data_IF_217126922512
#
_entry.id   IF_217126922512
#
_cell.length_a   1.000
_cell.length_b   1.000
_cell.length_c   1.000
_cell.angle_alpha   90.00
_cell.angle_beta   90.00
_cell.angle_gamma   90.00
#
_symmetry.space_group_name_H-M   'P 1'
#
loop_
_entity.id
_entity.type
_entity.pdbx_description
1 polymer ?
#
# COMPACT_ATOMS: atom_id res chain seq x y z
N UNK A 1 12.10 13.79 -12.18
CA UNK A 1 12.17 14.21 -12.76
C UNK A 1 12.61 13.78 -14.32
N UNK A 2 13.33 12.70 -14.20
CA UNK A 2 13.16 11.93 -15.29
C UNK A 2 12.09 11.79 -16.68
N UNK A 3 11.05 11.59 -15.82
CA UNK A 3 10.04 11.72 -16.47
C UNK A 3 9.10 12.64 -17.46
N UNK A 4 9.67 13.62 -16.36
CA UNK A 4 9.45 15.35 -17.15
C UNK A 4 9.78 15.43 -18.61
N UNK A 5 11.79 14.88 -18.79
CA UNK A 5 12.62 15.15 -19.51
C UNK A 5 12.65 14.19 -20.63
N UNK A 6 11.98 13.04 -20.33
CA UNK A 6 10.99 12.30 -21.75
C UNK A 6 9.94 12.60 -21.80
N UNK A 7 9.23 14.17 -21.41
CA UNK A 7 7.94 14.86 -22.39
C UNK A 7 6.80 14.36 -21.24
N UNK A 8 6.70 13.20 -19.97
CA UNK A 8 5.93 12.73 -19.69
C UNK A 8 4.89 13.72 -18.42
N UNK A 9 3.95 13.39 -18.35
CA UNK A 9 3.15 14.34 -17.08
C UNK A 9 3.09 13.22 -15.73
N UNK A 10 4.01 13.41 -14.73
CA UNK A 10 3.81 12.77 -13.65
C UNK A 10 2.95 12.78 -12.41
N UNK A 11 2.16 11.91 -11.80
CA UNK A 11 1.47 12.10 -11.06
C UNK A 11 1.34 11.43 -10.24
N UNK A 12 2.14 11.71 -9.24
CA UNK A 12 1.97 10.77 -7.46
C UNK A 12 1.30 9.99 -7.07
N UNK A 13 1.98 8.70 -6.33
CA UNK A 13 0.14 8.02 -5.59
C UNK A 13 1.28 7.51 -4.71
N UNK A 14 0.10 8.38 -2.87
CA UNK A 14 0.99 7.52 -1.92
C UNK A 14 0.60 5.87 -2.28
N UNK A 15 1.55 5.17 -0.80
CA UNK A 15 1.29 4.10 -1.15
C UNK A 15 -0.42 3.20 -0.85
N UNK A 16 -0.57 2.55 -0.73
CA UNK A 16 -2.13 1.63 -0.13
C UNK A 16 -1.70 1.04 1.17
N UNK A 17 -2.83 1.29 2.11
CA UNK A 17 -2.83 1.07 3.48
C UNK A 17 -2.61 -0.85 3.09
N UNK A 18 -1.82 -0.93 4.33
CA UNK A 18 -1.97 -2.56 4.83
C UNK A 18 -3.20 -2.75 5.26
N UNK A 19 -3.73 -4.04 5.47
CA UNK A 19 -4.72 -4.47 6.30
C UNK A 19 -4.73 -4.73 7.55
N UNK A 20 -3.72 -4.00 8.25
CA UNK A 20 -3.46 -5.14 9.46
C UNK A 20 -3.84 -4.25 10.87
N UNK A 21 -4.60 -5.13 11.63
CA UNK A 21 -5.24 -4.53 12.58
C UNK A 21 -4.97 -5.01 14.14
N UNK A 22 -5.09 -3.63 15.10
CA UNK A 22 -5.10 -3.86 16.60
C UNK A 22 -5.97 -3.41 17.22
N UNK A 23 -6.88 -3.76 17.91
CA UNK A 23 -7.95 -3.61 18.67
C UNK A 23 -8.56 -2.90 17.79
N UNK A 24 -9.06 -2.90 17.17
CA UNK A 24 -10.24 -2.52 15.88
C UNK A 24 -9.47 -1.45 15.52
N UNK A 25 -8.61 -0.89 15.22
CA UNK A 25 -7.97 0.17 14.62
C UNK A 25 -6.80 -0.16 13.43
N UNK A 26 -7.14 0.44 12.47
CA UNK A 26 -5.96 -0.34 11.54
C UNK A 26 -4.60 0.68 12.33
N UNK A 27 -3.92 -0.23 11.65
CA UNK A 27 -2.25 -0.07 12.43
C UNK A 27 -1.87 1.07 10.89
N UNK A 28 -0.82 1.84 10.84
CA UNK A 28 -0.47 2.69 9.53
C UNK A 28 0.86 2.64 9.84
N UNK A 29 1.53 1.45 9.18
CA UNK A 29 2.89 1.25 8.83
C UNK A 29 3.30 1.89 7.69
N UNK A 30 2.64 2.40 6.84
CA UNK A 30 3.21 3.12 5.73
C UNK A 30 3.19 4.63 5.81
N UNK A 31 2.10 5.17 6.64
CA UNK A 31 2.22 7.10 7.10
C UNK A 31 3.42 7.45 6.85
N UNK A 32 4.80 7.45 7.23
CA UNK A 32 6.24 7.84 6.89
C UNK A 32 6.20 7.72 5.68
N UNK A 33 5.70 6.70 4.36
CA UNK A 33 6.28 7.05 2.83
C UNK A 33 5.12 7.79 2.58
N UNK A 34 3.90 7.57 2.84
CA UNK A 34 3.32 8.46 2.12
C UNK A 34 3.29 10.29 2.92
N UNK A 35 4.11 10.22 3.74
CA UNK A 35 4.50 11.68 3.85
C UNK A 35 5.76 11.92 3.24
N UNK A 36 6.49 11.04 2.79
CA UNK A 36 8.21 11.22 2.31
C UNK A 36 6.81 11.73 0.57
N UNK A 37 6.19 10.73 0.13
CA UNK A 37 5.14 10.94 -1.42
C UNK A 37 4.81 12.13 -1.17
N UNK A 38 3.78 12.72 -0.04
CA UNK A 38 3.08 14.48 -0.29
C UNK A 38 4.32 15.41 -0.66
N UNK A 39 5.39 15.16 0.39
CA UNK A 39 6.54 16.16 0.67
C UNK A 39 7.03 16.66 -0.66
N UNK A 40 7.28 15.22 -1.79
CA UNK A 40 8.01 15.33 -2.82
C UNK A 40 6.46 16.18 -3.79
N UNK A 41 5.60 15.88 -3.81
CA UNK A 41 4.47 16.29 -4.98
C UNK A 41 4.72 17.67 -4.05
N UNK A 42 4.52 18.40 -3.18
CA UNK A 42 4.40 19.67 -2.84
C UNK A 42 5.88 19.90 -3.22
N UNK A 43 6.88 19.92 -2.62
CA UNK A 43 8.11 20.34 -3.22
C UNK A 43 8.33 20.75 -5.19
N UNK A 44 7.67 19.83 -5.76
CA UNK A 44 8.07 19.83 -7.37
C UNK A 44 6.79 19.91 -7.92
N UNK A 45 5.61 20.62 -7.41
CA UNK A 45 4.65 20.94 -7.82
C UNK A 45 3.70 19.72 -8.64
N UNK A 46 4.04 18.31 -8.29
CA UNK A 46 4.11 17.56 -9.05
C UNK A 46 2.01 17.07 -8.19
N UNK A 47 1.09 16.58 -9.62
CA UNK A 47 -0.27 16.34 -8.96
C UNK A 47 -0.10 14.98 -8.47
N UNK A 48 -1.13 14.88 -7.22
CA UNK A 48 -1.05 13.22 -6.02
C UNK A 48 -1.82 13.14 -5.79
N UNK A 49 -2.32 11.47 -6.02
CA UNK A 49 -3.53 10.52 -5.65
C UNK A 49 -2.98 10.31 -4.33
N UNK A 50 -3.19 10.96 -3.61
CA UNK A 50 -3.44 10.44 -1.62
C UNK A 50 -4.02 9.23 -1.51
N UNK A 51 -4.06 7.96 -2.32
CA UNK A 51 -4.11 6.58 -1.79
C UNK A 51 -4.60 6.21 -0.74
N UNK A 52 -3.32 6.58 0.08
CA UNK A 52 -3.01 6.10 1.25
C UNK A 52 -4.48 6.81 2.28
N UNK A 53 -4.51 8.24 2.51
CA UNK A 53 -5.49 8.53 3.07
C UNK A 53 -6.76 7.60 2.75
N UNK A 54 -7.05 7.80 1.68
CA UNK A 54 -8.77 7.39 0.86
C UNK A 54 -8.85 5.66 1.58
N UNK A 55 -7.61 4.62 1.76
CA UNK A 55 -7.55 3.40 1.55
C UNK A 55 -7.61 3.16 3.09
N UNK A 56 -6.77 4.12 3.62
CA UNK A 56 -7.19 3.43 5.25
C UNK A 56 -8.52 4.47 6.05
N UNK A 57 -8.86 4.98 5.55
CA UNK A 57 -10.41 5.62 5.60
C UNK A 57 -11.57 4.39 5.55
N UNK A 58 -11.49 3.74 4.09
CA UNK A 58 -12.38 2.51 3.74
C UNK A 58 -12.03 1.22 4.62
N UNK A 59 -10.63 1.05 4.48
CA UNK A 59 -10.54 -0.14 5.26
C UNK A 59 -10.66 -0.13 6.98
N UNK A 60 -10.44 1.57 7.46
CA UNK A 60 -10.76 1.20 8.62
C UNK A 60 -12.44 0.92 8.88
N UNK A 61 -13.41 1.87 7.93
CA UNK A 61 -14.49 1.32 7.88
C UNK A 61 -15.10 -0.06 7.53
N UNK A 62 -14.65 -0.36 6.77
CA UNK A 62 -14.58 -2.04 6.87
C UNK A 62 -14.21 -2.98 8.14
N UNK A 63 -13.32 -2.70 8.37
CA UNK A 63 -12.62 -3.66 9.69
C UNK A 63 -12.05 -4.99 9.40
N UNK A 64 -11.47 -5.81 10.27
CA UNK A 64 -10.40 -6.45 9.72
C UNK A 64 -10.99 -7.68 9.32
N UNK A 65 -12.12 -8.07 9.38
CA UNK A 65 -12.22 -9.70 8.67
C UNK A 65 -13.21 -9.12 7.28
N UNK A 66 -13.99 -8.07 7.10
CA UNK A 66 -14.25 -7.65 5.69
C UNK A 66 -13.21 -7.34 4.55
N UNK A 67 -12.27 -6.41 5.31
CA UNK A 67 -11.56 -6.00 4.52
C UNK A 67 -9.98 -7.46 4.00
N UNK A 68 -10.37 -8.50 4.28
CA UNK A 68 -9.42 -9.94 4.23
C UNK A 68 -9.87 -10.23 2.65
N UNK A 69 -11.42 -10.34 2.07
CA UNK A 69 -11.56 -10.14 1.00
C UNK A 69 -10.57 -9.70 -0.28
N UNK A 70 -10.03 -8.46 -0.19
CA UNK A 70 -8.91 -7.73 -0.99
C UNK A 70 -7.73 -8.56 -1.05
N UNK A 71 -7.51 -9.43 0.11
CA UNK A 71 -6.53 -10.13 -0.31
C UNK A 71 -6.23 -11.26 -1.50
N UNK A 72 -5.13 -11.78 -2.32
CA UNK A 72 -4.92 -12.32 -3.41
C UNK A 72 -5.69 -13.95 -3.08
N UNK A 73 -5.69 -14.56 -2.02
CA UNK A 73 -6.30 -15.78 -1.72
C UNK A 73 -6.90 -16.14 -0.61
N UNK A 74 -7.96 -16.33 0.08
CA UNK A 74 -8.55 -16.85 1.14
C UNK A 74 -7.62 -16.50 2.42
N UNK A 75 -8.04 -16.11 3.55
CA UNK A 75 -7.16 -16.51 4.58
C UNK A 75 -7.44 -17.69 5.56
N UNK A 76 -6.36 -18.51 5.91
CA UNK A 76 -6.92 -19.46 7.04
C UNK A 76 -7.71 -19.42 7.81
N UNK A 77 -8.64 -19.96 8.54
CA UNK A 77 -9.72 -19.70 8.56
C UNK A 77 -9.53 -19.31 10.33
N UNK A 78 -8.20 -19.83 10.91
CA UNK A 78 -7.69 -19.43 11.98
C UNK A 78 -7.57 -17.74 11.98
N UNK A 79 -6.51 -17.29 10.73
CA UNK A 79 -6.55 -16.11 10.73
C UNK A 79 -7.83 -15.21 11.00
N UNK A 80 -8.93 -15.37 9.70
CA UNK A 80 -10.22 -15.22 9.83
C UNK A 80 -11.07 -14.89 11.34
N UNK A 81 -11.12 -16.17 12.31
CA UNK A 81 -11.46 -15.95 13.39
C UNK A 81 -10.68 -14.99 14.35
N UNK A 82 -9.31 -15.11 14.43
CA UNK A 82 -8.39 -13.95 15.28
C UNK A 82 -9.05 -12.63 14.63
N UNK A 83 -9.13 -12.90 13.65
CA UNK A 83 -9.35 -11.40 13.02
C UNK A 83 -11.13 -10.83 13.64
N UNK A 84 -11.60 -11.46 14.10
CA UNK A 84 -13.18 -10.83 14.90
C UNK A 84 -13.12 -10.42 15.94
N UNK A 85 -11.65 -10.58 17.07
CA UNK A 85 -11.34 -9.68 18.03
C UNK A 85 -10.93 -8.34 17.58
N UNK A 86 -11.11 -7.84 16.72
CA UNK A 86 -10.14 -6.66 16.39
C UNK A 86 -8.36 -6.56 15.93
N UNK A 87 -7.99 -7.68 16.19
CA UNK A 87 -6.35 -8.23 15.95
C UNK A 87 -6.16 -9.06 14.89
N UNK A 88 -5.54 -8.57 13.83
CA UNK A 88 -5.01 -9.53 13.33
C UNK A 88 -3.39 -10.06 13.35
N UNK A 89 -3.82 -11.14 12.90
CA UNK A 89 -2.22 -12.49 13.48
C UNK A 89 -2.10 -12.58 12.63
N UNK A 90 -0.19 -12.91 12.67
CA UNK A 90 1.04 -13.47 11.74
C UNK A 90 1.39 -12.12 10.37
N UNK A 91 0.60 -10.82 11.27
CA UNK A 91 0.79 -9.62 10.69
C UNK A 91 2.38 -9.23 10.45
N UNK A 92 3.06 -9.20 9.87
CA UNK A 92 4.21 -8.46 10.36
C UNK A 92 4.20 -6.70 9.98
N UNK A 93 4.27 -6.32 11.25
CA UNK A 93 4.08 -5.21 11.48
C UNK A 93 5.73 -4.21 11.01
N UNK A 94 5.97 -3.67 10.51
CA UNK A 94 7.02 -3.14 9.55
C UNK A 94 7.44 -1.78 10.48
N UNK A 95 8.13 -1.67 11.11
CA UNK A 95 8.84 -0.19 11.57
C UNK A 95 10.31 -0.29 11.23
N UNK A 96 11.18 0.25 10.19
CA UNK A 96 12.15 1.28 10.22
C UNK A 96 11.94 2.52 10.58
N UNK A 97 13.17 2.77 10.27
CA UNK A 97 13.61 4.55 10.23
C UNK A 97 13.56 4.57 8.75
N UNK A 98 12.93 5.99 8.37
CA UNK A 98 12.81 6.75 7.42
C UNK A 98 14.19 7.10 7.04
N UNK A 99 15.22 7.16 6.10
CA UNK A 99 16.50 7.51 5.98
C UNK A 99 16.56 9.24 6.39
N UNK A 100 16.75 9.52 7.37
CA UNK A 100 16.87 11.19 7.67
C UNK A 100 16.24 11.40 9.09
N UNK A 101 15.89 10.32 9.72
CA UNK A 101 15.35 10.31 11.13
C UNK A 101 16.41 9.65 12.16
N UNK A 102 16.48 10.44 13.33
CA UNK A 102 17.61 9.95 14.14
C UNK A 102 16.77 8.73 15.03
N UNK A 103 17.17 7.85 15.11
CA UNK A 103 17.13 6.22 16.09
C UNK A 103 17.99 6.21 17.06
N UNK A 104 17.42 5.46 18.01
CA UNK A 104 18.53 5.12 19.26
C UNK A 104 18.91 3.89 18.55
N UNK A 105 19.86 3.33 18.97
CA UNK A 105 21.46 2.29 18.90
C UNK A 105 20.17 0.84 19.27
N UNK A 106 19.97 -0.05 17.79
CA UNK A 106 19.40 -1.12 17.60
C UNK A 106 21.21 -2.53 18.10
N UNK A 107 20.45 -3.63 18.72
CA UNK A 107 21.48 -4.36 18.78
C UNK A 107 22.03 -4.82 16.98
N UNK A 108 23.10 -5.09 16.88
CA UNK A 108 23.98 -5.82 16.33
C UNK A 108 23.09 -6.61 15.03
N UNK A 109 22.83 -6.43 13.78
CA UNK A 109 21.93 -7.15 12.56
C UNK A 109 23.07 -8.40 12.39
N UNK A 110 22.30 -9.40 12.29
CA UNK A 110 23.13 -10.51 11.72
C UNK A 110 22.87 -10.04 9.93
N UNK A 111 24.26 -10.50 8.71
CA UNK A 111 24.08 -10.26 7.63
C UNK A 111 22.86 -11.26 6.60
N UNK A 112 22.37 -10.16 6.15
CA UNK A 112 21.32 -10.98 5.27
C UNK A 112 21.95 -11.41 4.30
N UNK A 113 21.20 -12.90 3.60
CA UNK A 113 22.15 -13.44 2.20
C UNK A 113 21.58 -12.59 1.63
N UNK A 114 22.66 -12.29 0.38
CA UNK A 114 23.01 -11.73 -0.74
C UNK A 114 21.83 -12.07 -1.92
N UNK A 115 21.05 -10.81 -1.85
CA UNK A 115 19.81 -10.89 -2.81
C UNK A 115 19.76 -10.62 -4.09
N UNK A 116 20.28 -11.21 -5.40
CA UNK A 116 20.31 -10.51 -6.40
C UNK A 116 18.67 -10.69 -7.03
N UNK A 117 18.74 -9.13 -6.88
CA UNK A 117 16.94 -9.13 -7.63
C UNK A 117 16.94 -9.17 -9.43
N UNK A 118 18.09 -8.93 -9.70
CA UNK A 118 18.60 -9.23 -11.57
C UNK A 118 18.61 -10.84 -11.97
N UNK A 119 18.36 -11.89 -11.10
CA UNK A 119 18.18 -13.07 -11.92
C UNK A 119 16.85 -13.02 -12.76
N UNK A 120 16.70 -13.36 -13.78
CA UNK A 120 15.47 -13.83 -14.68
C UNK A 120 15.03 -14.79 -13.56
N UNK A 121 13.74 -15.03 -13.06
CA UNK A 121 13.56 -16.42 -12.09
C UNK A 121 12.47 -16.59 -13.67
N UNK A 122 12.03 -18.07 -13.78
CA UNK A 122 11.44 -18.44 -14.69
C UNK A 122 9.81 -18.19 -14.55
N UNK A 123 9.17 -17.80 -15.25
CA UNK A 123 7.42 -17.05 -15.41
C UNK A 123 6.89 -18.27 -14.79
N UNK A 124 6.51 -18.53 -13.88
CA UNK A 124 5.84 -19.32 -12.98
C UNK A 124 4.30 -18.76 -12.55
N UNK A 125 3.14 -19.02 -12.71
CA UNK A 125 2.40 -18.50 -12.52
C UNK A 125 2.20 -18.14 -10.80
N UNK A 126 2.41 -17.03 -10.49
CA UNK A 126 2.08 -16.63 -8.53
C UNK A 126 1.33 -17.24 -8.37
N UNK A 127 1.41 -17.56 -6.87
CA UNK A 127 0.78 -18.86 -5.99
C UNK A 127 0.24 -17.69 -5.19
N UNK A 128 -1.37 -17.59 -5.74
CA UNK A 128 -2.13 -16.50 -5.32
C UNK A 128 -2.16 -17.00 -3.38
N UNK A 129 -1.94 -15.92 -2.55
CA UNK A 129 -1.37 -16.40 -1.01
C UNK A 129 -2.23 -15.16 -0.20
N UNK A 130 -2.59 -15.55 0.44
CA UNK A 130 -3.59 -14.69 1.61
C UNK A 130 -1.84 -13.81 2.54
N UNK A 131 -2.23 -12.68 2.23
CA UNK A 131 -1.58 -11.76 2.93
C UNK A 131 -2.14 -10.43 3.08
N UNK A 132 -1.58 -9.63 4.20
CA UNK A 132 -2.38 -7.92 4.20
C UNK A 132 -1.62 -7.32 3.62
N UNK A 133 -1.41 -7.05 2.03
CA UNK A 133 -0.19 -6.05 1.26
C UNK A 133 -0.81 -6.44 0.11
N UNK A 134 -0.85 -7.70 -0.52
CA UNK A 134 -1.37 -7.99 -1.86
C UNK A 134 -2.86 -7.82 -2.07
N UNK A 135 -2.74 -7.09 -3.23
CA UNK A 135 -4.83 -7.25 -3.76
C UNK A 135 -4.90 -8.49 -4.50
N UNK A 136 -6.02 -9.06 -4.18
CA UNK A 136 -6.99 -10.03 -5.46
C UNK A 136 -7.37 -8.83 -6.49
N UNK A 137 -8.34 -9.91 -6.92
CA UNK A 137 -9.13 -9.01 -8.06
C UNK A 137 -10.25 -7.80 -7.32
N UNK A 138 -11.27 -8.79 -6.63
CA UNK A 138 -12.13 -7.81 -5.68
C UNK A 138 -11.43 -6.24 -5.10
N UNK A 139 -9.90 -6.49 -4.73
CA UNK A 139 -8.96 -5.61 -3.96
C UNK A 139 -8.89 -4.37 -4.81
N UNK A 140 -7.97 -5.16 -5.94
CA UNK A 140 -7.61 -4.11 -7.19
C UNK A 140 -8.64 -3.30 -7.61
N UNK A 141 -10.11 -4.24 -8.09
CA UNK A 141 -11.36 -3.36 -9.10
C UNK A 141 -11.87 -2.13 -8.06
N UNK A 142 -11.78 -2.61 -6.47
CA UNK A 142 -12.49 -1.23 -5.47
C UNK A 142 -11.53 0.29 -5.62
N UNK A 143 -10.04 -0.57 -5.00
CA UNK A 143 -9.13 0.50 -5.16
C UNK A 143 -8.85 1.00 -6.50
N UNK A 144 -8.39 0.50 -7.61
CA UNK A 144 -8.49 1.44 -8.65
C UNK A 144 -9.96 2.09 -8.91
N UNK A 145 -11.10 2.17 -9.03
CA UNK A 145 -12.21 2.80 -8.72
C UNK A 145 -11.87 4.03 -7.63
N UNK A 146 -11.04 3.98 -6.45
CA UNK A 146 -10.41 5.04 -5.90
C UNK A 146 -9.70 5.91 -6.66
N UNK A 147 -8.53 5.42 -7.01
CA UNK A 147 -7.69 5.41 -7.74
C UNK A 147 -8.18 6.60 -8.97
N UNK A 148 -8.75 6.42 -9.98
CA UNK A 148 -9.59 6.78 -11.14
C UNK A 148 -10.28 7.86 -10.86
N UNK A 149 -10.97 7.63 -9.94
CA UNK A 149 -11.75 9.27 -9.54
C UNK A 149 -10.89 10.40 -9.07
N UNK A 150 -9.78 9.77 -7.96
CA UNK A 150 -9.28 10.58 -7.34
C UNK A 150 -8.25 11.38 -8.31
N UNK A 151 -7.78 10.44 -9.35
CA UNK A 151 -6.98 10.79 -10.26
C UNK A 151 -7.79 11.99 -11.39
N UNK A 152 -8.95 11.77 -11.65
CA UNK A 152 -9.62 12.48 -12.73
C UNK A 152 -10.04 13.77 -11.91
N UNK A 153 -10.19 14.15 -10.37
CA UNK A 153 -9.97 15.59 -9.60
C UNK A 153 -8.47 16.02 -9.56
N UNK A 154 -7.05 15.16 -9.69
CA UNK A 154 -6.07 15.53 -9.87
C UNK A 154 -5.83 15.98 -11.05
N UNK A 155 -6.01 15.61 -12.42
CA UNK A 155 -5.84 15.77 -13.69
C UNK A 155 -7.14 15.94 -14.53
N UNK A 156 -7.59 17.11 -14.30
CA UNK A 156 -9.31 16.94 -14.94
C UNK A 156 -9.41 16.63 -16.48
N UNK A 157 -7.90 16.60 -17.09
CA UNK A 157 -8.20 16.44 -18.11
C UNK A 157 -8.29 15.04 -18.47
N UNK A 158 -7.59 14.53 -17.78
CA UNK A 158 -8.17 13.01 -17.89
C UNK A 158 -9.23 12.63 -17.73
N UNK A 159 -10.11 12.86 -17.29
CA UNK A 159 -11.55 12.76 -16.51
C UNK A 159 -12.28 12.06 -17.87
N UNK A 160 -12.87 12.05 -18.56
CA UNK A 160 -13.25 11.70 -19.93
C UNK A 160 -12.38 10.11 -20.15
N UNK A 161 -11.45 9.99 -19.79
CA UNK A 161 -11.28 8.53 -19.90
C UNK A 161 -10.73 7.51 -19.17
N UNK A 162 -10.75 8.43 -17.55
CA UNK A 162 -11.00 7.44 -17.10
C UNK A 162 -12.48 7.16 -16.48
N UNK A 163 -13.52 7.78 -16.01
CA UNK A 163 -14.85 7.88 -15.82
C UNK A 163 -15.62 7.49 -16.82
N UNK A 164 -16.89 6.85 -16.75
CA UNK A 164 -17.93 6.60 -17.83
C UNK A 164 -18.94 8.08 -18.04
#
# INVERSE_FOLDING_TARGET
>A
DEVRAAGGKPVLVTPLTRRQFRDGKLVDDLGPWAQATRKVAAETGTPLVDLHALSTAAVQAMGPVEAMKFAQGAPDPRVREAARSGTTIEARFYEPAIPGATVPPAPAPTPPPVQNNAAAEPMGTPKQTFDYTHLGHEGADYFSALVATALADAVPALRRQLLP
#
